data_IF_121535780787
#
_entry.id   IF_121535780787
#
_cell.length_a   1.000
_cell.length_b   1.000
_cell.length_c   1.000
_cell.angle_alpha   90.00
_cell.angle_beta   90.00
_cell.angle_gamma   90.00
#
_symmetry.space_group_name_H-M   'P 1'
#
loop_
_entity.id
_entity.type
_entity.pdbx_description
1 polymer ?
#
# COMPACT_ATOMS: atom_id res chain seq x y z
N UNK A 1 -57.11 59.49 13.81
CA UNK A 1 -58.29 59.61 14.35
C UNK A 1 -59.59 58.27 14.38
N UNK A 2 -60.00 57.52 14.78
CA UNK A 2 -61.00 56.59 14.74
C UNK A 2 -60.46 54.82 14.82
N UNK A 3 -60.67 54.34 15.22
CA UNK A 3 -61.12 52.72 15.43
C UNK A 3 -62.83 52.41 15.01
N UNK A 4 -62.63 51.25 15.08
CA UNK A 4 -63.56 50.39 15.36
C UNK A 4 -64.11 48.97 13.98
N UNK A 5 -63.87 48.04 14.50
CA UNK A 5 -64.19 46.56 15.00
C UNK A 5 -65.61 46.11 14.51
N UNK A 6 -65.33 44.59 14.08
CA UNK A 6 -65.85 43.86 14.49
C UNK A 6 -67.24 43.45 13.60
N UNK A 7 -67.39 42.04 12.81
CA UNK A 7 -67.39 40.80 13.27
C UNK A 7 -68.26 39.90 12.41
N UNK A 8 -66.96 38.16 12.58
CA UNK A 8 -67.71 37.18 12.64
C UNK A 8 -68.46 36.88 11.08
N UNK A 9 -68.01 35.66 9.81
CA UNK A 9 -68.87 34.37 10.50
C UNK A 9 -67.74 33.69 10.32
N UNK A 10 -67.72 31.91 10.72
CA UNK A 10 -66.81 30.81 11.14
C UNK A 10 -67.69 30.03 9.63
N UNK A 11 -66.89 29.52 9.18
CA UNK A 11 -67.29 28.53 8.53
C UNK A 11 -65.86 27.03 8.84
N UNK A 12 -66.64 25.86 9.45
CA UNK A 12 -65.62 24.65 10.23
C UNK A 12 -65.33 23.70 8.85
N UNK A 13 -63.88 23.49 9.37
CA UNK A 13 -63.29 22.31 9.21
C UNK A 13 -63.19 21.20 8.11
N UNK A 14 -62.40 20.69 7.50
CA UNK A 14 -62.25 19.42 7.00
C UNK A 14 -60.72 19.05 7.06
N UNK A 15 -60.55 17.72 8.30
CA UNK A 15 -59.43 17.50 8.75
C UNK A 15 -58.63 16.56 7.52
N UNK A 16 -57.49 17.22 7.19
CA UNK A 16 -56.45 16.10 6.24
C UNK A 16 -55.00 16.40 7.24
N UNK A 17 -54.76 14.76 7.70
CA UNK A 17 -53.47 15.19 8.59
C UNK A 17 -52.22 14.86 7.57
N UNK A 18 -51.49 15.47 7.65
CA UNK A 18 -50.16 15.64 6.93
C UNK A 18 -49.23 15.04 8.09
N UNK A 19 -48.68 13.92 7.17
CA UNK A 19 -47.24 13.28 8.15
C UNK A 19 -45.75 14.12 7.73
N UNK A 20 -45.38 14.27 8.69
CA UNK A 20 -43.94 14.93 8.50
C UNK A 20 -43.41 13.66 8.14
N UNK A 21 -42.38 13.56 7.11
CA UNK A 21 -41.24 12.88 6.97
C UNK A 21 -40.41 13.15 7.39
N UNK A 22 -39.90 12.91 8.29
CA UNK A 22 -38.09 13.00 8.80
C UNK A 22 -37.44 12.22 8.08
N UNK A 23 -37.06 13.29 6.86
CA UNK A 23 -35.56 12.67 6.26
C UNK A 23 -34.48 13.11 6.98
N UNK A 24 -34.11 11.81 7.50
CA UNK A 24 -33.33 11.14 8.03
C UNK A 24 -31.82 11.27 7.49
N UNK A 25 -31.09 12.28 8.47
CA UNK A 25 -29.76 13.18 8.39
C UNK A 25 -28.64 11.90 7.72
N UNK A 26 -28.55 12.35 5.91
CA UNK A 26 -27.55 11.28 5.32
C UNK A 26 -26.31 11.46 6.24
N UNK A 27 -25.48 10.96 6.73
CA UNK A 27 -24.06 10.99 7.43
C UNK A 27 -23.55 10.54 5.89
N UNK A 28 -22.57 11.69 5.52
CA UNK A 28 -21.67 11.67 3.99
C UNK A 28 -20.45 10.58 4.52
N UNK A 29 -20.47 9.46 5.01
CA UNK A 29 -19.41 8.18 5.07
C UNK A 29 -18.63 8.59 3.83
N UNK A 30 -17.49 9.54 3.68
CA UNK A 30 -16.65 9.63 2.94
C UNK A 30 -15.74 8.19 3.13
N UNK A 31 -16.15 7.10 2.23
CA UNK A 31 -15.68 6.02 1.62
C UNK A 31 -14.25 6.58 1.13
N UNK A 32 -12.89 6.99 2.12
CA UNK A 32 -11.93 7.31 1.37
C UNK A 32 -11.11 6.15 0.85
N UNK A 33 -10.90 6.29 -0.81
CA UNK A 33 -10.46 5.59 -1.65
C UNK A 33 -9.75 5.04 -1.39
N UNK A 34 -9.08 4.42 -0.81
CA UNK A 34 -7.57 3.78 -0.39
C UNK A 34 -6.78 3.65 -2.00
N UNK A 35 -5.96 5.22 -1.79
CA UNK A 35 -5.01 4.89 -3.04
C UNK A 35 -4.32 4.03 -2.97
N UNK A 36 -4.03 2.91 -4.30
CA UNK A 36 -2.93 2.36 -4.19
C UNK A 36 -1.57 3.02 -4.16
N UNK A 37 -0.51 2.67 -3.35
CA UNK A 37 0.91 2.40 -3.07
C UNK A 37 1.88 3.24 -4.65
N UNK A 38 2.22 3.85 -4.68
CA UNK A 38 2.52 4.04 -6.44
C UNK A 38 4.46 3.37 -5.92
N UNK A 39 5.17 3.42 -6.87
CA UNK A 39 6.29 3.21 -6.95
C UNK A 39 7.03 4.80 -6.69
N UNK A 40 6.25 5.72 -7.22
CA UNK A 40 6.98 6.71 -6.80
C UNK A 40 6.71 7.80 -5.17
N UNK A 41 5.64 7.13 -4.74
CA UNK A 41 5.62 6.92 -3.09
C UNK A 41 6.82 6.41 -1.85
N UNK A 42 7.17 5.14 -2.61
CA UNK A 42 8.35 4.57 -2.22
C UNK A 42 9.26 4.85 -2.47
N UNK A 43 9.20 6.29 -3.75
CA UNK A 43 10.85 6.97 -3.87
C UNK A 43 10.92 7.85 -3.01
N UNK A 44 9.78 8.44 -2.81
CA UNK A 44 9.41 9.73 -1.58
C UNK A 44 9.85 9.40 -0.09
N UNK A 45 9.28 8.07 0.00
CA UNK A 45 9.27 7.90 1.72
C UNK A 45 10.89 7.13 1.46
N UNK A 46 11.67 6.52 0.92
CA UNK A 46 12.94 6.09 0.74
C UNK A 46 13.82 7.74 0.51
N UNK A 47 13.75 8.49 0.16
CA UNK A 47 14.00 10.30 0.48
C UNK A 47 13.95 11.00 1.60
N UNK A 48 12.63 10.67 1.82
CA UNK A 48 12.46 11.03 3.68
C UNK A 48 13.18 10.61 4.70
N UNK A 49 13.41 9.07 4.71
CA UNK A 49 14.21 8.09 4.99
C UNK A 49 15.36 8.41 5.55
N UNK A 50 16.15 8.49 4.15
CA UNK A 50 17.65 8.76 4.11
C UNK A 50 17.90 10.33 4.71
N UNK A 51 16.70 11.45 4.66
CA UNK A 51 16.85 12.68 5.57
C UNK A 51 16.99 13.03 6.51
N UNK A 52 15.85 12.23 7.23
CA UNK A 52 15.92 11.76 8.50
C UNK A 52 16.47 10.84 9.49
N UNK A 53 16.63 9.93 8.88
CA UNK A 53 17.82 8.75 9.56
C UNK A 53 19.11 8.55 8.65
N UNK A 54 19.96 9.61 8.85
CA UNK A 54 21.22 9.42 8.17
C UNK A 54 22.12 7.94 8.96
N UNK A 55 22.57 7.23 7.96
CA UNK A 55 23.00 5.88 8.22
C UNK A 55 24.80 6.30 7.25
N UNK A 56 25.98 6.87 8.57
CA UNK A 56 27.13 6.89 8.17
C UNK A 56 27.99 5.58 7.42
N UNK A 57 27.37 4.66 8.00
CA UNK A 57 28.13 3.49 7.50
C UNK A 57 27.38 3.01 6.33
N UNK A 58 26.39 3.16 5.94
CA UNK A 58 25.28 2.44 5.44
C UNK A 58 25.49 3.31 3.57
N UNK A 59 25.96 4.56 4.36
CA UNK A 59 25.26 5.68 3.31
C UNK A 59 23.71 5.89 2.61
N UNK A 60 23.27 6.18 1.28
CA UNK A 60 22.37 6.42 0.96
C UNK A 60 22.05 5.00 0.48
N UNK A 61 20.61 4.98 1.11
CA UNK A 61 19.46 3.59 0.75
C UNK A 61 18.98 4.04 -0.60
N UNK A 62 19.53 3.43 -1.77
CA UNK A 62 19.03 3.35 -3.39
C UNK A 62 18.31 1.99 -3.34
N UNK A 63 17.22 2.32 -4.10
CA UNK A 63 16.46 1.39 -4.85
C UNK A 63 17.09 0.39 -6.15
N UNK A 64 17.07 -0.71 -6.52
CA UNK A 64 17.13 -1.53 -7.15
C UNK A 64 16.35 -1.18 -8.53
N UNK A 65 17.39 -1.21 -9.70
CA UNK A 65 16.45 -1.65 -11.37
C UNK A 65 15.46 -2.40 -10.90
N UNK A 66 14.18 -2.71 -11.66
CA UNK A 66 13.17 -3.60 -11.43
C UNK A 66 14.09 -4.51 -11.91
N UNK A 67 13.21 -5.88 -11.40
CA UNK A 67 13.59 -7.05 -11.90
C UNK A 67 12.20 -7.86 -12.01
N UNK A 68 12.18 -7.72 -13.88
CA UNK A 68 11.08 -8.34 -14.42
C UNK A 68 10.59 -9.94 -14.08
N UNK A 69 9.33 -10.36 -13.27
CA UNK A 69 9.03 -11.78 -12.58
C UNK A 69 8.93 -12.63 -13.81
N UNK A 70 8.51 -12.39 -14.87
CA UNK A 70 8.27 -13.20 -16.18
C UNK A 70 9.89 -13.41 -16.78
N UNK A 71 10.08 -11.94 -17.72
CA UNK A 71 11.13 -11.89 -18.82
C UNK A 71 12.68 -11.66 -18.05
N UNK A 72 12.96 -11.36 -17.10
CA UNK A 72 14.28 -11.30 -16.54
C UNK A 72 14.67 -12.84 -15.42
N UNK A 73 13.99 -13.66 -15.90
CA UNK A 73 13.84 -14.75 -14.57
C UNK A 73 15.05 -15.90 -15.59
N UNK A 74 14.85 -15.50 -17.03
CA UNK A 74 15.70 -16.69 -17.94
C UNK A 74 17.24 -15.84 -18.08
N UNK A 75 17.48 -14.54 -18.10
CA UNK A 75 18.86 -14.00 -18.12
C UNK A 75 19.35 -13.06 -17.29
N UNK A 76 18.59 -13.40 -15.97
CA UNK A 76 19.86 -12.19 -14.55
C UNK A 76 19.08 -12.76 -13.53
N UNK A 77 19.67 -12.68 -12.35
CA UNK A 77 19.96 -12.73 -10.83
C UNK A 77 19.10 -11.76 -10.29
N UNK A 78 18.34 -11.89 -8.99
CA UNK A 78 17.82 -10.88 -8.29
C UNK A 78 18.76 -9.72 -8.10
N UNK A 79 18.16 -8.92 -7.86
CA UNK A 79 19.06 -7.47 -7.42
C UNK A 79 19.81 -7.69 -6.08
N UNK A 80 20.73 -7.42 -5.86
CA UNK A 80 21.45 -8.04 -4.64
C UNK A 80 20.97 -9.42 -3.67
N UNK A 81 20.97 -10.14 -4.42
CA UNK A 81 21.09 -11.45 -4.52
C UNK A 81 21.82 -12.28 -3.32
N UNK A 82 22.87 -11.92 -3.08
CA UNK A 82 23.91 -12.28 -1.99
C UNK A 82 23.74 -11.27 -0.74
N UNK A 83 23.20 -9.99 -0.75
CA UNK A 83 22.91 -9.22 0.40
C UNK A 83 21.99 -9.67 0.95
N UNK A 84 21.80 -9.57 2.69
CA UNK A 84 20.70 -9.18 3.23
C UNK A 84 20.35 -7.37 3.05
N UNK A 85 19.22 -7.16 3.23
CA UNK A 85 18.12 -6.18 3.08
C UNK A 85 16.70 -6.30 2.31
N UNK A 86 16.10 -5.01 1.87
CA UNK A 86 14.27 -4.99 1.83
C UNK A 86 14.73 -4.68 0.46
N UNK A 87 12.95 -6.10 0.26
CA UNK A 87 12.25 -5.86 -1.23
C UNK A 87 11.72 -5.69 -1.50
N UNK A 88 10.64 -4.93 -2.07
CA UNK A 88 9.78 -5.03 -2.63
C UNK A 88 9.19 -5.30 -3.89
N UNK A 89 7.60 -5.72 -3.81
CA UNK A 89 6.73 -6.21 -4.72
C UNK A 89 5.51 -5.36 -5.08
N UNK A 90 5.38 -5.17 -6.60
CA UNK A 90 4.86 -4.49 -7.34
C UNK A 90 3.94 -5.64 -8.63
N UNK A 91 2.60 -5.00 -8.81
CA UNK A 91 1.90 -5.29 -9.96
C UNK A 91 2.12 -4.96 -11.24
N UNK A 92 1.48 -4.81 -12.38
CA UNK A 92 1.66 -4.39 -13.23
C UNK A 92 1.41 -2.75 -13.54
N UNK A 93 0.88 -2.46 -12.70
CA UNK A 93 0.19 -0.91 -12.73
C UNK A 93 1.57 -0.31 -11.82
N UNK A 94 2.50 -1.10 -11.18
CA UNK A 94 3.71 0.12 -10.39
C UNK A 94 2.73 -0.01 -9.07
N UNK A 95 2.01 -0.63 -8.27
CA UNK A 95 1.52 -0.23 -7.15
C UNK A 95 2.15 -1.49 -6.00
N UNK A 96 2.89 -1.13 -5.28
CA UNK A 96 3.61 -1.74 -4.27
C UNK A 96 2.43 -2.87 -3.70
N UNK A 97 2.45 -3.79 -3.78
CA UNK A 97 1.78 -5.11 -3.19
C UNK A 97 2.46 -5.25 -1.75
N UNK A 98 3.60 -5.35 -1.60
CA UNK A 98 4.59 -6.21 -0.69
C UNK A 98 5.84 -5.43 -0.19
N UNK A 99 6.33 -5.36 1.15
CA UNK A 99 7.46 -5.28 1.72
C UNK A 99 8.32 -6.02 2.33
N UNK A 100 9.43 -6.54 2.10
CA UNK A 100 9.63 -7.41 2.92
C UNK A 100 11.44 -7.66 2.95
N UNK A 101 11.48 -8.00 4.07
CA UNK A 101 13.28 -7.88 4.44
C UNK A 101 14.06 -9.73 4.48
N UNK A 102 14.99 -9.77 4.08
CA UNK A 102 16.16 -10.80 4.16
C UNK A 102 17.72 -10.85 4.71
N UNK A 103 18.12 -11.82 4.94
CA UNK A 103 19.27 -11.96 5.37
C UNK A 103 19.97 -12.40 4.01
N UNK A 104 19.06 -13.01 3.36
CA UNK A 104 20.05 -13.29 1.55
C UNK A 104 18.46 -13.57 0.76
N UNK A 105 18.80 -11.88 0.07
CA UNK A 105 17.35 -11.30 -1.04
C UNK A 105 17.25 -12.50 -1.86
N UNK A 106 18.12 -13.59 -2.51
CA UNK A 106 18.10 -14.08 -3.68
C UNK A 106 17.50 -15.40 -3.07
N UNK A 107 18.02 -15.84 -1.73
CA UNK A 107 17.43 -16.95 -1.41
C UNK A 107 15.90 -16.82 -0.73
N UNK A 108 15.41 -15.93 -0.39
CA UNK A 108 14.18 -15.41 0.37
C UNK A 108 13.42 -14.98 -1.26
N UNK A 109 13.78 -14.53 -2.29
CA UNK A 109 12.69 -14.40 -3.06
C UNK A 109 12.66 -15.45 -4.09
N UNK A 110 13.66 -16.02 -3.93
CA UNK A 110 13.10 -17.54 -4.73
C UNK A 110 12.62 -18.58 -4.24
N UNK A 111 12.14 -18.13 -2.72
CA UNK A 111 11.14 -18.92 -2.41
C UNK A 111 9.71 -18.41 -2.88
N UNK A 112 9.38 -17.33 -3.03
CA UNK A 112 8.64 -16.69 -3.53
C UNK A 112 7.46 -16.88 -5.36
N UNK A 113 8.91 -16.67 -5.84
CA UNK A 113 9.04 -16.80 -7.35
C UNK A 113 10.35 -17.93 -7.46
N UNK A 114 9.93 -18.59 -8.92
CA UNK A 114 10.53 -19.41 -9.11
C UNK A 114 10.49 -19.60 -10.44
N UNK A 115 10.93 -20.72 -12.11
CA UNK A 115 10.35 -20.78 -13.00
C UNK A 115 9.60 -21.59 -13.14
N UNK A 116 8.73 -21.27 -14.45
CA UNK A 116 7.67 -22.36 -14.91
C UNK A 116 7.75 -23.87 -14.97
N UNK A 117 7.30 -24.62 -15.61
CA UNK A 117 7.57 -25.56 -15.52
C UNK A 117 8.57 -26.66 -16.55
N UNK A 118 8.42 -25.43 -18.16
CA UNK A 118 9.46 -25.65 -18.99
C UNK A 118 10.54 -24.88 -18.63
N UNK A 119 10.39 -24.13 -17.87
CA UNK A 119 11.92 -22.98 -17.53
C UNK A 119 12.20 -22.18 -18.40
N UNK A 120 11.00 -21.95 -19.37
CA UNK A 120 11.31 -20.54 -20.30
C UNK A 120 11.18 -18.89 -20.03
N UNK A 121 10.02 -18.77 -18.68
CA UNK A 121 9.79 -17.56 -18.04
C UNK A 121 9.83 -17.50 -16.44
N UNK A 122 9.74 -16.80 -15.69
CA UNK A 122 9.79 -16.87 -14.12
C UNK A 122 8.22 -17.36 -14.25
N UNK A 123 7.85 -17.48 -12.72
CA UNK A 123 6.52 -16.90 -12.07
C UNK A 123 6.32 -17.03 -10.90
N UNK A 124 5.34 -16.84 -10.07
CA UNK A 124 5.13 -16.71 -8.66
C UNK A 124 4.48 -18.12 -8.24
N UNK A 125 5.33 -18.07 -7.20
CA UNK A 125 5.19 -20.07 -6.52
C UNK A 125 4.13 -19.49 -5.31
N UNK A 126 4.28 -18.35 -4.74
CA UNK A 126 3.90 -17.62 -3.44
C UNK A 126 2.25 -17.17 -3.78
N UNK A 127 1.30 -17.93 -3.40
CA UNK A 127 -0.60 -17.20 -3.60
C UNK A 127 -0.80 -16.02 -2.77
N UNK A 128 0.12 -15.70 -2.04
CA UNK A 128 -0.43 -14.58 -1.46
C UNK A 128 0.18 -13.35 -2.15
N UNK A 129 1.43 -13.54 -2.95
CA UNK A 129 1.96 -12.39 -4.01
C UNK A 129 1.22 -13.05 -5.19
N UNK A 130 0.26 -13.34 -5.36
CA UNK A 130 -0.39 -13.11 -6.65
C UNK A 130 -0.58 -11.78 -7.57
N UNK A 131 -0.87 -11.47 -9.01
CA UNK A 131 -0.24 -10.62 -10.21
C UNK A 131 0.80 -9.69 -9.36
N UNK A 132 2.32 -10.77 -8.96
CA UNK A 132 3.64 -9.72 -8.77
C UNK A 132 3.88 -9.35 -10.02
N UNK A 133 4.45 -8.88 -10.62
CA UNK A 133 4.67 -8.16 -12.27
C UNK A 133 6.75 -8.13 -11.94
N UNK A 134 7.10 -7.29 -10.69
CA UNK A 134 8.02 -6.96 -10.78
C UNK A 134 8.40 -6.51 -9.29
N UNK A 135 9.70 -6.70 -8.99
CA UNK A 135 10.78 -6.76 -7.78
C UNK A 135 11.16 -5.70 -7.97
N UNK A 136 12.13 -4.99 -6.94
CA UNK A 136 12.97 -4.06 -6.52
C UNK A 136 13.69 -4.46 -4.79
N UNK A 137 14.71 -4.35 -4.93
CA UNK A 137 15.70 -4.04 -3.47
C UNK A 137 16.52 -3.30 -3.14
N UNK A 138 16.86 -3.25 -1.84
CA UNK A 138 17.78 -2.57 -1.09
C UNK A 138 18.81 -3.05 -0.44
N UNK A 139 19.90 -3.50 -1.10
CA UNK A 139 21.02 -4.41 -0.81
C UNK A 139 21.83 -3.62 0.42
N UNK A 140 22.08 -4.52 1.51
CA UNK A 140 22.49 -3.57 2.76
C UNK A 140 24.38 -4.28 2.77
N UNK A 141 25.19 -3.92 2.94
CA UNK A 141 26.46 -3.87 3.36
C UNK A 141 26.47 -5.29 5.13
N UNK A 142 27.60 -6.14 4.99
CA UNK A 142 26.98 -7.08 5.60
C UNK A 142 27.29 -6.65 7.02
N UNK A 143 27.72 -6.42 7.74
CA UNK A 143 28.31 -5.77 8.82
C UNK A 143 27.09 -4.70 9.51
N UNK A 144 26.12 -4.16 8.45
CA UNK A 144 24.77 -3.43 8.50
C UNK A 144 23.66 -4.12 8.24
N UNK A 145 23.83 -5.43 7.94
CA UNK A 145 22.34 -6.29 7.70
C UNK A 145 21.56 -6.02 8.70
N UNK A 146 21.45 -5.58 10.17
CA UNK A 146 20.18 -5.60 11.31
C UNK A 146 19.39 -4.36 10.66
N UNK A 147 20.27 -3.41 9.51
CA UNK A 147 19.21 -2.26 9.64
C UNK A 147 18.34 -2.55 8.80
N UNK A 148 18.28 -4.00 8.42
CA UNK A 148 17.01 -4.08 7.20
C UNK A 148 15.49 -3.83 7.66
N UNK A 149 16.01 -4.57 9.06
CA UNK A 149 14.57 -4.43 10.24
C UNK A 149 14.06 -3.05 10.13
N UNK A 150 14.89 -2.22 10.27
CA UNK A 150 14.26 -0.70 10.53
C UNK A 150 13.69 -0.15 9.62
N UNK A 151 14.97 -0.66 8.25
CA UNK A 151 14.23 0.31 6.72
C UNK A 151 12.98 -0.61 6.83
N UNK A 152 12.94 -1.55 6.79
CA UNK A 152 11.39 -2.11 6.67
C UNK A 152 10.41 -1.71 7.45
N UNK A 153 10.25 -1.68 8.97
CA UNK A 153 9.96 -1.48 9.77
C UNK A 153 9.12 -0.04 9.30
N UNK A 154 10.44 1.02 9.29
CA UNK A 154 9.89 2.26 8.72
C UNK A 154 8.98 2.46 7.01
N UNK A 155 9.57 1.74 6.64
CA UNK A 155 8.91 1.89 5.11
C UNK A 155 7.38 1.27 4.96
N UNK A 156 7.21 -0.36 5.90
CA UNK A 156 5.92 -0.60 6.14
C UNK A 156 5.12 0.66 7.13
N UNK A 157 5.06 1.39 7.70
CA UNK A 157 4.78 2.25 8.90
C UNK A 157 4.34 3.53 8.07
N UNK A 158 4.89 3.62 6.61
CA UNK A 158 4.90 4.94 6.42
C UNK A 158 3.99 5.02 5.15
N UNK A 159 4.10 3.92 4.04
CA UNK A 159 3.08 3.08 3.09
C UNK A 159 2.07 2.42 3.41
N UNK A 160 2.07 1.86 4.07
CA UNK A 160 1.38 0.54 4.62
C UNK A 160 0.54 0.01 3.32
N UNK A 161 1.18 -1.22 2.83
CA UNK A 161 1.00 -1.73 1.37
C UNK A 161 -0.30 -2.87 1.99
N UNK A 162 -0.62 -2.88 1.23
CA UNK A 162 -2.12 -4.10 1.11
C UNK A 162 -1.67 -5.60 1.89
N UNK A 163 -0.99 -6.11 1.29
CA UNK A 163 -0.48 -7.24 1.49
C UNK A 163 0.23 -7.37 3.34
N UNK A 164 0.69 -6.37 3.60
CA UNK A 164 1.14 -6.18 4.74
C UNK A 164 0.51 -5.93 5.65
N UNK A 165 -0.92 -5.30 5.79
CA UNK A 165 -1.78 -5.20 6.90
C UNK A 165 -2.31 -6.68 6.91
N UNK A 166 -2.34 -7.38 6.12
CA UNK A 166 -3.39 -9.08 6.54
C UNK A 166 -2.25 -9.71 7.29
N UNK A 167 -0.94 -9.47 7.43
CA UNK A 167 -0.27 -10.33 8.34
C UNK A 167 0.00 -9.75 9.56
N UNK A 168 -0.74 -8.69 9.77
CA UNK A 168 0.16 -7.69 11.34
C UNK A 168 -1.79 -8.20 11.74
N UNK A 169 -2.52 -8.60 11.35
CA UNK A 169 -3.90 -8.49 12.07
C UNK A 169 -3.65 -10.46 12.56
N UNK A 170 -2.98 -10.90 12.58
CA UNK A 170 -2.64 -12.60 12.93
C UNK A 170 -1.53 -13.11 13.91
N UNK A 171 -0.45 -12.34 14.14
CA UNK A 171 0.20 -12.14 15.75
C UNK A 171 -0.25 -12.29 16.98
#
# INVERSE_FOLDING_TARGET
MRRIAWSTRSTAIRSTSFRVATTTDTTENTMTSIRAVSLNDVELAKLEFNREFPRPKVGVVTLSSPFFIVDDFAFASFPNAAAAGVYFVFDRDDNLLYIGKADGLGARLGAHFGWNADRTAGRVKSANLDGAHAVRTIGLPGESSFEAAAIEAYLIRRLDPGLNVIGRDRS
#
